data_IF_517621380836
#
_entry.id   IF_517621380836
#
_cell.length_a   1.000
_cell.length_b   1.000
_cell.length_c   1.000
_cell.angle_alpha   90.00
_cell.angle_beta   90.00
_cell.angle_gamma   90.00
#
_symmetry.space_group_name_H-M   'P 1'
#
loop_
_entity.id
_entity.type
_entity.pdbx_description
1 polymer ?
#
# COMPACT_ATOMS: atom_id res chain seq x y z
N UNK A 1 32.68 -10.27 8.49
CA UNK A 1 31.67 -10.50 8.40
C UNK A 1 31.02 -9.34 9.47
N UNK A 2 30.00 -8.14 9.32
CA UNK A 2 29.65 -6.94 9.78
C UNK A 2 28.34 -7.44 9.96
N UNK A 3 27.81 -7.86 11.56
CA UNK A 3 26.61 -8.20 11.97
C UNK A 3 25.71 -7.07 11.86
N UNK A 4 24.44 -6.82 10.84
CA UNK A 4 23.67 -5.79 10.54
C UNK A 4 22.64 -6.34 11.43
N UNK A 5 22.32 -6.01 12.87
CA UNK A 5 21.69 -5.99 13.94
C UNK A 5 20.44 -4.96 13.52
N UNK A 6 19.56 -6.20 12.95
CA UNK A 6 18.29 -5.94 12.67
C UNK A 6 17.86 -5.63 13.91
N UNK A 7 17.74 -4.01 13.99
CA UNK A 7 16.67 -3.85 15.23
C UNK A 7 15.50 -4.01 15.14
N UNK A 8 14.58 -4.90 15.19
CA UNK A 8 13.56 -5.30 15.15
C UNK A 8 12.25 -4.09 16.22
N UNK A 9 12.87 -2.87 16.35
CA UNK A 9 12.24 -2.92 17.43
C UNK A 9 10.57 -2.18 17.11
N UNK A 10 10.12 -3.11 17.00
CA UNK A 10 8.53 -3.22 17.58
C UNK A 10 7.71 -2.28 17.17
N UNK A 11 7.33 -2.79 15.53
CA UNK A 11 5.79 -2.14 15.56
C UNK A 11 5.16 -3.58 15.24
N UNK A 12 5.38 -3.74 16.66
CA UNK A 12 3.55 -4.41 17.21
C UNK A 12 2.96 -3.03 17.52
N UNK A 13 2.63 -2.67 16.19
CA UNK A 13 1.62 -1.88 15.48
C UNK A 13 0.68 -2.96 15.33
N UNK A 14 0.04 -3.55 16.35
CA UNK A 14 -1.61 -3.74 16.26
C UNK A 14 -1.86 -3.01 15.24
N UNK A 15 -2.00 -3.49 13.99
CA UNK A 15 -2.92 -2.61 12.73
C UNK A 15 -3.84 -1.89 13.11
N UNK A 16 -4.45 -0.88 13.90
CA UNK A 16 -5.10 -0.81 14.55
C UNK A 16 -7.05 -0.64 13.57
N UNK A 17 -7.18 -1.50 14.76
CA UNK A 17 -9.14 -1.25 14.47
C UNK A 17 -9.23 -0.02 13.38
N UNK A 18 -9.95 -0.77 11.77
CA UNK A 18 -10.17 0.59 11.29
C UNK A 18 -11.16 1.49 11.56
N UNK A 19 -10.70 3.36 11.85
CA UNK A 19 -10.45 4.16 12.69
C UNK A 19 -11.83 4.43 12.34
N UNK A 20 -12.93 4.96 11.16
CA UNK A 20 -13.63 5.07 10.75
C UNK A 20 -14.92 4.17 10.49
N UNK A 21 -16.18 4.47 10.49
CA UNK A 21 -17.62 3.80 10.94
C UNK A 21 -17.24 3.15 9.12
N UNK A 22 -17.45 1.95 8.92
CA UNK A 22 -17.43 1.30 7.64
C UNK A 22 -18.81 0.93 7.20
N UNK A 23 -20.08 0.63 8.36
CA UNK A 23 -20.81 0.37 8.17
C UNK A 23 -21.99 0.87 7.04
N UNK A 24 -21.70 2.24 7.49
CA UNK A 24 -22.42 3.01 6.53
C UNK A 24 -22.28 3.08 5.35
N UNK A 25 -20.80 2.70 3.97
CA UNK A 25 -20.49 2.65 3.01
C UNK A 25 -21.00 1.32 2.58
N UNK A 26 -22.20 1.81 1.86
CA UNK A 26 -23.06 0.54 1.14
C UNK A 26 -23.11 1.25 -0.32
N UNK A 27 -23.86 0.27 -1.35
CA UNK A 27 -23.92 0.42 -3.04
C UNK A 27 -24.74 1.50 -2.57
N UNK A 28 -26.32 1.56 -1.17
CA UNK A 28 -27.30 2.18 -1.26
C UNK A 28 -26.94 3.71 -1.17
N UNK A 29 -26.15 4.07 -0.43
CA UNK A 29 -25.68 5.02 -0.16
C UNK A 29 -24.26 5.68 -1.17
N UNK A 30 -23.46 4.93 -2.00
CA UNK A 30 -23.08 4.86 -2.86
C UNK A 30 -22.92 4.29 -4.48
N UNK A 31 -24.05 4.80 -5.03
CA UNK A 31 -24.71 3.63 -6.18
C UNK A 31 -23.96 3.49 -7.60
N UNK A 32 -22.92 4.74 -7.69
CA UNK A 32 -21.70 4.51 -8.33
C UNK A 32 -20.43 4.00 -8.69
N UNK A 33 -20.26 3.49 -6.81
CA UNK A 33 -18.76 3.51 -6.89
C UNK A 33 -18.74 1.69 -6.64
N UNK A 34 -17.42 1.22 -6.83
CA UNK A 34 -17.32 -0.31 -6.81
C UNK A 34 -16.23 -0.45 -5.89
N UNK A 35 -15.67 0.56 -5.44
CA UNK A 35 -15.13 0.62 -3.84
C UNK A 35 -14.86 2.06 -3.63
N UNK A 36 -14.75 2.04 -2.05
CA UNK A 36 -15.03 3.21 -1.77
C UNK A 36 -13.63 3.10 -0.44
N UNK A 37 -12.90 3.96 -0.20
CA UNK A 37 -11.72 4.14 0.55
C UNK A 37 -12.64 4.93 1.94
N UNK A 38 -12.44 4.22 3.13
CA UNK A 38 -12.61 4.26 3.90
C UNK A 38 -11.65 4.92 4.95
N UNK A 39 -10.65 4.51 5.02
CA UNK A 39 -9.47 5.23 5.59
C UNK A 39 -7.81 5.46 4.92
N UNK A 40 -7.37 6.57 4.98
CA UNK A 40 -6.21 7.30 4.19
C UNK A 40 -5.38 7.78 5.08
N UNK A 41 -3.93 7.46 5.09
CA UNK A 41 -3.30 8.03 5.92
C UNK A 41 -1.71 7.76 5.30
N UNK A 42 -0.64 8.93 5.29
CA UNK A 42 0.71 9.08 4.86
C UNK A 42 1.21 9.66 6.40
N UNK A 43 2.15 8.76 6.68
CA UNK A 43 2.78 9.56 8.12
C UNK A 43 4.34 9.77 7.41
N UNK A 44 5.22 10.71 7.55
CA UNK A 44 6.40 10.95 7.15
C UNK A 44 7.25 11.13 8.33
N UNK A 45 8.23 10.55 8.30
CA UNK A 45 9.60 10.27 9.59
C UNK A 45 10.73 11.00 8.83
N UNK A 46 11.12 12.04 8.65
CA UNK A 46 12.19 12.93 8.15
C UNK A 46 13.46 12.90 9.22
N UNK A 47 14.49 12.87 8.70
CA UNK A 47 16.05 12.58 8.91
C UNK A 47 16.59 13.87 8.82
N UNK A 48 17.75 13.92 9.86
CA UNK A 48 18.50 15.50 9.31
C UNK A 48 19.76 15.63 7.91
N UNK A 49 19.43 14.13 7.75
CA UNK A 49 20.20 14.09 6.26
C UNK A 49 19.17 14.07 4.97
N UNK A 50 17.96 14.58 5.52
CA UNK A 50 17.36 14.85 4.31
C UNK A 50 16.75 14.00 3.48
N UNK A 51 16.83 12.22 3.87
CA UNK A 51 15.98 11.05 4.03
C UNK A 51 14.77 11.25 4.91
N UNK A 52 14.08 9.93 4.39
CA UNK A 52 12.76 9.98 4.83
C UNK A 52 12.04 9.16 5.07
N UNK A 53 11.45 7.85 6.33
CA UNK A 53 10.29 6.96 5.66
C UNK A 53 8.82 7.79 5.32
N UNK A 54 8.45 6.92 4.93
CA UNK A 54 6.74 7.39 4.08
C UNK A 54 6.16 5.66 4.67
N UNK A 55 5.11 5.77 5.52
CA UNK A 55 4.17 4.62 5.75
C UNK A 55 2.78 5.56 5.26
N UNK A 56 2.66 4.67 4.72
CA UNK A 56 1.26 4.87 3.53
C UNK A 56 0.21 3.52 4.62
N UNK A 57 -0.82 4.14 4.98
CA UNK A 57 -2.25 3.27 5.46
C UNK A 57 -3.36 3.17 4.41
N UNK A 58 -3.95 2.53 4.06
CA UNK A 58 -5.34 2.45 2.96
C UNK A 58 -6.28 1.39 3.51
N UNK A 59 -7.93 1.75 3.72
CA UNK A 59 -8.87 0.54 3.68
C UNK A 59 -9.49 1.30 3.09
N UNK A 60 -10.05 -0.06 1.77
CA UNK A 60 -11.08 0.00 1.17
C UNK A 60 -12.26 -0.72 1.21
N UNK A 61 -13.23 -0.85 0.85
CA UNK A 61 -14.68 -1.23 1.07
C UNK A 61 -15.24 -1.60 -0.56
N UNK A 62 -14.97 -2.35 -0.58
CA UNK A 62 -15.86 -2.98 -1.98
C UNK A 62 -17.04 -3.27 -1.86
N UNK A 63 -17.27 -3.10 -3.12
CA UNK A 63 -19.31 -2.69 -2.48
C UNK A 63 -19.44 -3.59 -4.11
N UNK A 64 -18.74 -3.75 -5.21
CA UNK A 64 -19.70 -4.43 -6.49
C UNK A 64 -18.50 -5.23 -6.64
N UNK A 65 -18.88 -6.83 -7.22
CA UNK A 65 -17.76 -7.94 -7.92
C UNK A 65 -16.81 -7.04 -9.23
N UNK A 66 -17.39 -5.52 -9.81
CA UNK A 66 -15.81 -5.28 -10.46
C UNK A 66 -15.18 -4.67 -9.56
N UNK A 67 -15.70 -3.97 -8.54
CA UNK A 67 -14.42 -3.76 -7.55
C UNK A 67 -13.47 -4.71 -7.17
N UNK A 68 -13.94 -5.71 -6.58
CA UNK A 68 -13.42 -7.24 -6.48
C UNK A 68 -12.43 -7.62 -7.28
N UNK A 69 -12.71 -7.58 -8.50
CA UNK A 69 -11.74 -7.77 -9.56
C UNK A 69 -11.03 -6.82 -9.90
N UNK A 70 -11.27 -5.53 -9.69
CA UNK A 70 -10.02 -4.26 -9.70
C UNK A 70 -8.88 -3.80 -8.71
N UNK A 71 -9.91 -4.68 -7.48
CA UNK A 71 -8.84 -4.33 -6.23
C UNK A 71 -7.90 -5.73 -6.29
N UNK A 72 -7.85 -7.02 -6.42
CA UNK A 72 -7.73 -8.06 -6.58
C UNK A 72 -6.12 -7.84 -6.78
N UNK A 73 -5.64 -6.45 -7.60
CA UNK A 73 -4.18 -6.40 -7.95
C UNK A 73 -3.78 -5.33 -7.38
N UNK A 74 -2.89 -5.18 -6.22
CA UNK A 74 -2.25 -3.90 -5.75
C UNK A 74 -1.22 -3.01 -6.60
N UNK A 75 -1.12 -2.54 -6.76
CA UNK A 75 0.26 -1.54 -7.58
C UNK A 75 0.86 -0.92 -7.10
N UNK A 76 2.28 -0.83 -6.56
CA UNK A 76 3.08 -0.08 -5.77
C UNK A 76 4.02 0.60 -6.40
N UNK A 77 3.69 1.82 -6.98
CA UNK A 77 5.51 2.43 -8.36
C UNK A 77 6.32 2.60 -7.04
N UNK A 78 7.08 2.98 -7.36
CA UNK A 78 8.37 3.40 -6.66
C UNK A 78 10.02 3.22 -7.31
N UNK A 79 10.53 4.09 -7.33
CA UNK A 79 12.38 4.45 -7.85
C UNK A 79 12.92 3.62 -7.12
N UNK A 80 13.70 2.44 -7.68
CA UNK A 80 14.60 1.29 -6.93
C UNK A 80 16.03 2.62 -6.84
N UNK A 81 16.31 3.82 -7.76
CA UNK A 81 17.15 4.66 -7.56
C UNK A 81 16.84 5.61 -6.33
N UNK A 82 15.83 5.74 -5.76
CA UNK A 82 15.56 6.84 -5.04
C UNK A 82 15.12 6.38 -3.28
N UNK A 83 14.72 5.48 -4.11
CA UNK A 83 13.36 4.36 -2.60
C UNK A 83 13.57 2.96 -2.48
N UNK A 84 13.31 2.49 -1.75
CA UNK A 84 12.96 0.90 -1.21
C UNK A 84 11.60 0.44 -0.82
N UNK A 85 11.26 0.02 -1.40
CA UNK A 85 9.47 -0.46 -0.67
C UNK A 85 9.70 -1.43 0.44
N UNK A 86 9.35 -0.63 1.32
CA UNK A 86 9.13 -1.13 2.70
C UNK A 86 7.86 -2.40 2.55
N UNK A 87 7.85 -3.98 3.04
CA UNK A 87 7.40 -4.79 2.99
C UNK A 87 5.45 -4.50 3.31
N UNK A 88 4.40 -4.60 2.30
CA UNK A 88 3.74 -4.45 2.75
C UNK A 88 3.13 -5.24 3.31
N UNK A 89 1.77 -4.70 4.34
CA UNK A 89 0.89 -5.62 5.05
C UNK A 89 -0.27 -5.53 4.51
N UNK A 90 -0.80 -6.73 3.82
CA UNK A 90 -2.14 -6.38 3.33
C UNK A 90 -2.81 -7.52 4.24
N UNK A 91 -4.56 -7.03 4.40
CA UNK A 91 -5.87 -8.35 5.35
C UNK A 91 -6.75 -7.83 4.26
N UNK A 92 -7.58 -9.22 4.29
CA UNK A 92 -8.75 -8.76 3.62
C UNK A 92 -9.95 -9.14 4.83
N UNK A 93 -10.90 -8.50 4.77
CA UNK A 93 -11.95 -8.68 6.03
C UNK A 93 -13.01 -9.70 5.32
N UNK A 94 -13.44 -10.51 5.08
CA UNK A 94 -14.75 -11.32 4.11
C UNK A 94 -15.83 -10.67 4.97
N UNK A 95 -17.14 -10.85 4.18
CA UNK A 95 -18.38 -10.04 4.63
C UNK A 95 -18.74 -10.89 5.52
N UNK A 96 -18.01 -12.01 6.06
CA UNK A 96 -18.47 -12.76 7.50
C UNK A 96 -17.94 -12.20 8.41
N UNK A 97 -16.83 -11.02 8.06
CA UNK A 97 -16.05 -10.61 9.35
C UNK A 97 -14.65 -11.11 9.49
N UNK A 98 -14.63 -12.50 8.96
CA UNK A 98 -13.02 -13.08 8.63
C UNK A 98 -12.03 -12.29 7.85
N UNK A 99 -10.95 -11.98 9.01
CA UNK A 99 -10.03 -11.28 8.09
C UNK A 99 -8.96 -12.52 8.09
N UNK A 100 -8.19 -12.14 6.80
CA UNK A 100 -7.26 -13.10 6.33
C UNK A 100 -5.65 -11.87 5.54
N UNK A 101 -5.04 -12.22 6.36
CA UNK A 101 -3.60 -12.13 5.59
C UNK A 101 -3.13 -12.14 4.90
N UNK A 102 -2.74 -11.40 3.86
CA UNK A 102 -1.97 -12.05 2.14
C UNK A 102 -0.85 -12.44 2.50
N UNK A 103 -0.15 -13.23 2.23
CA UNK A 103 1.42 -13.58 1.84
C UNK A 103 1.95 -13.13 0.94
N UNK A 104 2.21 -11.68 1.35
CA UNK A 104 3.05 -10.78 0.21
C UNK A 104 4.46 -11.49 -0.25
N UNK A 105 5.30 -12.35 0.61
CA UNK A 105 6.40 -13.11 0.11
C UNK A 105 5.88 -14.19 -0.81
N UNK A 106 4.97 -14.68 -0.91
CA UNK A 106 3.96 -15.09 -1.99
C UNK A 106 3.68 -14.86 -3.44
N UNK A 107 3.15 -13.79 -2.87
CA UNK A 107 2.50 -13.08 -4.09
C UNK A 107 3.35 -12.08 -4.53
N UNK A 108 4.17 -11.51 -3.96
CA UNK A 108 4.33 -10.30 -4.63
C UNK A 108 5.26 -10.33 -5.93
N UNK A 109 5.46 -9.53 -6.83
CA UNK A 109 6.18 -9.07 -7.50
C UNK A 109 6.75 -8.01 -8.68
N UNK A 110 7.80 -7.89 -8.14
CA UNK A 110 8.38 -7.03 -8.71
C UNK A 110 8.62 -6.40 -10.27
N UNK A 111 8.23 -5.65 -10.77
CA UNK A 111 8.17 -5.51 -12.43
C UNK A 111 8.87 -4.05 -12.67
N UNK A 112 9.36 -4.15 -14.05
CA UNK A 112 10.59 -2.67 -14.27
C UNK A 112 9.85 -2.39 -15.22
N UNK A 113 8.80 -1.48 -15.02
CA UNK A 113 8.26 -0.54 -16.47
C UNK A 113 9.00 0.30 -17.38
N UNK A 114 9.50 -0.05 -18.31
CA UNK A 114 10.54 0.87 -19.20
C UNK A 114 9.61 1.95 -20.01
N UNK A 115 8.38 2.11 -19.61
CA UNK A 115 7.48 3.16 -20.27
C UNK A 115 7.59 4.76 -19.76
N UNK A 116 8.27 4.78 -18.52
CA UNK A 116 8.94 6.15 -18.09
C UNK A 116 9.19 7.03 -19.08
N UNK A 117 9.68 6.78 -20.89
CA UNK A 117 9.94 7.31 -21.55
C UNK A 117 8.58 8.41 -22.14
N UNK A 118 7.01 7.50 -21.79
CA UNK A 118 5.92 8.32 -22.42
C UNK A 118 5.53 9.34 -21.42
N UNK A 119 5.57 9.23 -20.18
CA UNK A 119 5.39 10.25 -19.05
C UNK A 119 5.97 11.39 -19.61
N UNK A 120 6.90 11.38 -19.99
CA UNK A 120 7.96 12.93 -20.01
C UNK A 120 8.54 13.35 -18.84
N UNK A 121 8.34 12.13 -17.43
CA UNK A 121 9.20 12.24 -16.92
C UNK A 121 10.48 11.94 -16.74
N UNK A 122 11.79 12.51 -16.67
CA UNK A 122 13.23 12.48 -16.88
C UNK A 122 13.69 12.40 -15.52
N UNK A 123 14.58 11.42 -15.24
CA UNK A 123 15.09 10.79 -14.24
C UNK A 123 16.78 11.83 -14.67
N UNK A 124 17.32 12.81 -13.75
CA UNK A 124 18.73 13.27 -14.27
C UNK A 124 19.94 12.27 -14.22
N UNK A 125 19.51 11.25 -13.52
CA UNK A 125 20.05 10.10 -13.15
C UNK A 125 20.59 9.47 -14.46
N UNK A 126 19.76 9.20 -15.45
CA UNK A 126 19.74 8.13 -17.12
C UNK A 126 20.74 9.07 -18.28
N UNK A 127 21.19 10.33 -18.17
CA UNK A 127 22.36 10.32 -19.03
C UNK A 127 23.94 10.32 -18.71
N UNK A 128 24.42 9.29 -17.73
CA UNK A 128 25.76 9.42 -17.72
C UNK A 128 26.40 8.31 -19.11
#
# INVERSE_FOLDING_TARGET
MKSILFLFALLLCAFPVLSAPWEDVTAARYPDADAVVVEAAEDYAYQPDGTYIATEKAALKILTEKGRREEHVQRFAYSKRYSALGGPYVSIIGTNGVRRTVDISATMREATDNSSTSANIYDPLDRV
#
